data_IF_291447444724
#
_entry.id   IF_291447444724
#
_cell.length_a   1.000
_cell.length_b   1.000
_cell.length_c   1.000
_cell.angle_alpha   90.00
_cell.angle_beta   90.00
_cell.angle_gamma   90.00
#
_symmetry.space_group_name_H-M   'P 1'
#
loop_
_entity.id
_entity.type
_entity.pdbx_description
1 polymer ?
#
# COMPACT_ATOMS: atom_id res chain seq x y z
N UNK A 1 -13.98 14.71 -0.76
CA UNK A 1 -13.35 14.71 0.15
C UNK A 1 -12.23 13.49 -0.07
N UNK A 2 -10.78 13.69 -0.12
CA UNK A 2 -10.12 12.85 -0.57
C UNK A 2 -9.93 11.71 1.02
N UNK A 3 -10.73 10.62 0.86
CA UNK A 3 -10.41 9.88 2.33
C UNK A 3 -9.66 9.74 2.36
N UNK A 4 -8.43 10.40 3.32
CA UNK A 4 -7.56 10.02 3.78
C UNK A 4 -7.00 8.89 4.71
N UNK A 5 -8.53 8.17 4.88
CA UNK A 5 -7.95 6.71 5.76
C UNK A 5 -7.56 5.65 4.30
N UNK A 6 -7.31 4.67 4.72
CA UNK A 6 -7.05 3.14 3.70
C UNK A 6 -8.93 2.38 4.35
N UNK A 7 -9.62 2.39 3.41
CA UNK A 7 -10.80 1.66 3.62
C UNK A 7 -10.34 0.31 3.33
N UNK A 8 -11.67 -0.94 4.18
CA UNK A 8 -11.26 -2.13 4.34
C UNK A 8 -10.99 -2.93 2.91
N UNK A 9 -12.13 -2.04 2.02
CA UNK A 9 -11.75 -2.20 0.38
C UNK A 9 -10.38 -2.14 -0.11
N UNK A 10 -10.53 -0.59 -0.08
CA UNK A 10 -9.28 -0.64 -0.51
C UNK A 10 -8.14 -1.42 -0.59
N UNK A 11 -7.65 -1.80 1.01
CA UNK A 11 -6.92 -2.97 1.45
C UNK A 11 -7.20 -4.25 0.35
N UNK A 12 -8.29 -4.93 0.37
CA UNK A 12 -8.49 -5.85 -0.22
C UNK A 12 -8.33 -5.85 -1.62
N UNK A 13 -8.31 -4.27 -2.02
CA UNK A 13 -8.02 -4.33 -3.47
C UNK A 13 -6.54 -4.51 -3.99
N UNK A 14 -5.94 -3.53 -3.08
CA UNK A 14 -4.63 -4.11 -2.90
C UNK A 14 -3.79 -5.28 -2.83
N UNK A 15 -4.36 -6.49 -2.15
CA UNK A 15 -4.23 -8.11 -1.86
C UNK A 15 -4.52 -8.34 -3.30
N UNK A 16 -5.73 -8.30 -3.82
CA UNK A 16 -6.47 -8.74 -4.91
C UNK A 16 -5.03 -8.19 -6.29
N UNK A 17 -4.67 -7.25 -6.27
CA UNK A 17 -3.64 -6.60 -7.26
C UNK A 17 -2.45 -7.19 -7.02
N UNK A 18 -1.82 -7.16 -5.95
CA UNK A 18 -0.70 -8.30 -5.70
C UNK A 18 -0.72 -10.02 -6.13
N UNK A 19 -2.38 -10.53 -5.51
CA UNK A 19 -2.69 -12.18 -6.17
C UNK A 19 -2.59 -12.61 -7.58
N UNK A 20 -3.41 -10.40 -8.59
CA UNK A 20 -3.23 -10.91 -9.40
C UNK A 20 -2.13 -10.56 -10.42
N UNK A 21 -1.01 -10.04 -9.96
CA UNK A 21 0.09 -9.75 -10.74
C UNK A 21 1.24 -11.35 -10.35
N UNK A 22 0.68 -12.24 -9.22
CA UNK A 22 1.31 -12.80 -9.15
C UNK A 22 2.58 -12.82 -7.79
N UNK A 23 2.53 -11.75 -7.76
CA UNK A 23 3.62 -11.01 -6.53
C UNK A 23 3.05 -11.75 -5.12
N UNK A 24 3.58 -11.61 -4.13
CA UNK A 24 3.57 -11.79 -2.83
C UNK A 24 3.90 -10.37 -1.74
N UNK A 25 3.27 -10.13 -1.24
CA UNK A 25 3.56 -8.64 -0.21
C UNK A 25 5.03 -8.18 -0.26
N UNK A 26 5.71 -9.64 0.24
CA UNK A 26 7.30 -9.39 0.24
C UNK A 26 7.86 -9.13 -1.06
N UNK A 27 8.10 -9.75 -2.06
CA UNK A 27 8.33 -9.72 -3.31
C UNK A 27 7.78 -8.17 -4.20
N UNK A 28 6.76 -7.97 -3.89
CA UNK A 28 6.28 -6.82 -3.93
C UNK A 28 6.89 -5.71 -3.11
N UNK A 29 7.27 -5.77 -2.18
CA UNK A 29 7.58 -4.99 -1.43
C UNK A 29 9.60 -4.64 -1.56
N UNK A 30 10.18 -5.74 -1.77
CA UNK A 30 11.57 -5.95 -2.35
C UNK A 30 11.57 -5.11 -3.97
N UNK A 31 10.47 -5.26 -4.70
CA UNK A 31 11.21 -4.85 -6.21
C UNK A 31 10.33 -3.33 -5.86
N UNK A 32 9.93 -2.90 -5.27
CA UNK A 32 9.49 -1.42 -5.20
C UNK A 32 10.74 -0.61 -3.71
N UNK A 33 11.98 -1.13 -3.42
CA UNK A 33 12.31 -1.08 -2.50
C UNK A 33 11.63 -0.81 -1.19
N UNK A 34 11.08 -1.64 -0.68
CA UNK A 34 9.78 -1.00 0.37
C UNK A 34 10.03 -2.33 1.71
N UNK A 35 9.65 -1.96 2.95
CA UNK A 35 10.00 -3.30 3.87
C UNK A 35 8.60 -3.92 3.83
N UNK A 36 8.53 -5.13 3.40
CA UNK A 36 7.40 -6.46 3.87
C UNK A 36 6.45 -6.01 4.92
N UNK A 37 6.96 -5.46 6.05
CA UNK A 37 6.42 -5.05 7.61
C UNK A 37 5.56 -4.16 7.04
N UNK A 38 6.14 -3.16 6.31
CA UNK A 38 5.33 -1.79 5.89
C UNK A 38 4.16 -2.28 5.51
N UNK A 39 4.73 -2.93 4.07
CA UNK A 39 3.34 -3.16 2.75
C UNK A 39 2.18 -3.98 4.03
N UNK A 40 2.56 -5.26 4.59
CA UNK A 40 1.54 -5.53 5.41
C UNK A 40 0.78 -4.67 6.55
N UNK A 41 1.43 -3.54 7.32
CA UNK A 41 0.96 -2.91 8.05
C UNK A 41 0.23 -1.32 7.44
N UNK A 42 0.24 -1.33 5.52
CA UNK A 42 -0.50 -1.24 5.15
C UNK A 42 -1.64 -1.65 4.71
N UNK A 43 -1.64 -2.91 4.34
CA UNK A 43 -2.48 -3.91 3.75
C UNK A 43 -3.82 -4.41 5.18
N UNK A 44 -3.50 -4.11 6.25
CA UNK A 44 -3.92 -4.25 7.48
C UNK A 44 -4.73 -2.95 7.86
N UNK A 45 -4.64 -1.41 6.81
CA UNK A 45 -4.96 -0.62 7.74
C UNK A 45 -4.45 -0.12 9.32
N UNK A 46 -3.22 -0.79 9.76
CA UNK A 46 -2.84 -0.01 10.95
C UNK A 46 -2.29 0.86 11.07
N UNK A 47 -1.88 1.90 10.04
CA UNK A 47 -1.27 2.49 10.27
C UNK A 47 -2.03 3.93 9.36
N UNK A 48 -1.94 4.78 9.48
CA UNK A 48 -2.50 6.43 8.84
C UNK A 48 -1.87 6.29 7.57
N UNK A 49 -0.37 5.76 7.19
CA UNK A 49 0.73 5.86 6.17
C UNK A 49 0.42 7.09 5.58
N UNK A 50 0.65 8.15 6.58
CA UNK A 50 1.22 9.67 6.47
C UNK A 50 2.27 10.36 5.23
N UNK A 51 3.17 9.64 5.66
CA UNK A 51 4.98 10.24 5.11
C UNK A 51 5.55 8.91 4.68
N UNK A 52 6.63 8.89 3.98
CA UNK A 52 7.47 7.78 3.73
C UNK A 52 7.07 6.46 3.58
N UNK A 53 8.24 5.24 3.14
CA UNK A 53 7.77 4.29 2.92
C UNK A 53 6.07 4.04 3.37
N UNK A 54 5.53 4.10 4.12
CA UNK A 54 4.06 3.79 4.25
C UNK A 54 3.29 4.65 3.46
N UNK A 55 3.65 5.76 3.19
CA UNK A 55 2.60 6.74 2.47
C UNK A 55 2.96 6.10 0.48
N UNK A 56 3.92 6.21 0.33
CA UNK A 56 4.76 5.22 -1.04
C UNK A 56 3.87 4.08 -1.09
N UNK A 57 3.74 2.94 -0.71
CA UNK A 57 2.68 1.58 -0.87
C UNK A 57 1.71 2.04 -1.09
N UNK A 58 1.13 2.99 0.20
CA UNK A 58 -0.34 3.37 0.07
C UNK A 58 -0.88 3.95 -1.13
N UNK A 59 -0.08 4.74 -1.89
CA UNK A 59 -0.30 5.32 -3.68
C UNK A 59 -0.31 4.21 -4.08
N UNK A 60 1.30 3.41 -4.06
CA UNK A 60 1.48 2.62 -5.06
C UNK A 60 0.50 1.41 -5.39
N UNK A 61 -0.11 1.09 -4.44
CA UNK A 61 -1.21 -0.02 -4.00
C UNK A 61 -2.69 0.76 -4.59
N UNK A 62 -2.79 1.69 -4.98
CA UNK A 62 -4.06 2.37 -4.88
C UNK A 62 -4.96 2.42 -4.01
N UNK A 63 -4.19 2.56 -2.66
CA UNK A 63 -5.03 2.42 -1.08
C UNK A 63 -5.57 3.49 -1.00
N UNK A 64 -4.89 4.83 -1.60
CA UNK A 64 -5.30 6.34 -1.31
C UNK A 64 -4.68 7.24 -2.47
N UNK A 65 -5.75 7.85 -2.78
CA UNK A 65 -5.27 8.99 -3.72
C UNK A 65 -4.17 9.82 -3.53
N UNK A 66 -2.85 9.80 -3.34
CA UNK A 66 -1.54 10.50 -3.35
C UNK A 66 -1.14 11.05 -4.19
N UNK A 67 -0.05 12.02 -4.25
CA UNK A 67 1.04 12.67 -5.41
C UNK A 67 2.23 11.81 -4.34
N UNK A 68 2.82 10.93 -5.19
CA UNK A 68 4.56 10.55 -5.00
C UNK A 68 5.26 12.04 -5.62
N UNK A 69 5.65 12.60 -5.03
CA UNK A 69 6.36 13.86 -5.98
C UNK A 69 7.61 13.28 -5.88
N UNK A 70 8.37 12.75 -6.85
CA UNK A 70 9.80 12.63 -6.84
C UNK A 70 10.51 13.44 -6.71
#
# INVERSE_FOLDING_TARGET
>A
MPNAYPTEQACRKARERLAHQGLSAKDWADQHNLTPSTVYAVLNGQKKCLRGESHRAAVLLGIKDGVVTN
#
